data_IF_632078378700
#
_entry.id   IF_632078378700
#
_cell.length_a   1.000
_cell.length_b   1.000
_cell.length_c   1.000
_cell.angle_alpha   90.00
_cell.angle_beta   90.00
_cell.angle_gamma   90.00
#
_symmetry.space_group_name_H-M   'P 1'
#
loop_
_entity.id
_entity.type
_entity.pdbx_description
1 polymer ?
#
# COMPACT_ATOMS: atom_id res chain seq x y z
N UNK A 1 -0.16 -61.75 -14.31
CA UNK A 1 -0.75 -63.17 -13.54
C UNK A 1 -0.65 -62.73 -12.17
N UNK A 2 -2.36 -62.54 -11.43
CA UNK A 2 -2.45 -62.09 -9.93
C UNK A 2 -2.24 -60.72 -9.49
N UNK A 3 -3.41 -59.64 -9.72
CA UNK A 3 -4.66 -59.56 -8.83
C UNK A 3 -4.70 -59.91 -7.55
N UNK A 4 -4.74 -58.68 -6.70
CA UNK A 4 -5.01 -58.61 -5.51
C UNK A 4 -5.71 -56.85 -4.77
N UNK A 5 -6.66 -56.95 -5.04
CA UNK A 5 -7.86 -56.47 -4.17
C UNK A 5 -7.23 -55.83 -2.50
N UNK A 6 -7.85 -54.37 -2.88
CA UNK A 6 -8.73 -53.90 -1.74
C UNK A 6 -8.93 -53.76 -0.62
N UNK A 7 -8.54 -52.95 0.39
CA UNK A 7 -9.84 -52.61 1.42
C UNK A 7 -9.55 -51.29 1.71
N UNK A 8 -11.18 -50.94 1.52
CA UNK A 8 -12.01 -49.52 1.97
C UNK A 8 -12.03 -49.84 3.58
N UNK A 9 -11.47 -49.02 4.04
CA UNK A 9 -11.90 -48.93 5.98
C UNK A 9 -12.49 -47.99 5.51
N UNK A 10 -14.09 -47.21 6.29
CA UNK A 10 -14.90 -46.52 6.25
C UNK A 10 -14.84 -46.32 8.03
N UNK A 11 -14.54 -45.44 8.22
CA UNK A 11 -15.02 -45.06 10.21
C UNK A 11 -16.19 -43.91 9.91
N UNK A 12 -17.07 -44.62 10.84
CA UNK A 12 -18.30 -43.55 10.90
C UNK A 12 -18.24 -43.52 12.46
N UNK A 13 -17.86 -42.07 12.49
CA UNK A 13 -18.32 -41.64 14.04
C UNK A 13 -19.62 -40.85 14.27
N UNK A 14 -20.31 -41.81 15.32
CA UNK A 14 -21.38 -41.54 15.55
C UNK A 14 -21.48 -39.97 16.47
N UNK A 15 -21.89 -39.02 16.05
CA UNK A 15 -22.07 -37.42 17.02
C UNK A 15 -23.46 -38.23 17.69
N UNK A 16 -23.10 -38.03 19.48
CA UNK A 16 -24.13 -37.83 20.49
C UNK A 16 -24.30 -36.54 20.47
N UNK A 17 -25.90 -36.05 20.36
CA UNK A 17 -26.35 -34.94 20.70
C UNK A 17 -26.99 -35.46 21.69
N UNK A 18 -26.25 -34.35 22.96
CA UNK A 18 -27.18 -33.63 24.30
C UNK A 18 -27.50 -32.21 24.52
N UNK A 19 -28.77 -32.00 24.13
CA UNK A 19 -29.37 -30.34 24.20
C UNK A 19 -28.63 -29.73 25.72
N UNK A 20 -28.74 -28.76 25.55
CA UNK A 20 -29.18 -27.84 26.99
C UNK A 20 -29.70 -26.38 26.25
N UNK A 21 -31.03 -26.11 26.79
CA UNK A 21 -31.78 -26.09 26.62
C UNK A 21 -31.53 -24.43 26.61
N UNK A 22 -32.12 -23.49 25.62
CA UNK A 22 -32.04 -22.10 25.66
C UNK A 22 -32.92 -21.39 26.87
N UNK A 23 -32.71 -20.67 27.56
CA UNK A 23 -33.36 -19.49 28.25
C UNK A 23 -33.89 -18.30 27.44
N UNK A 24 -34.60 -18.05 26.13
CA UNK A 24 -35.53 -17.09 25.96
C UNK A 24 -36.47 -15.77 26.71
N UNK A 25 -34.67 -15.04 27.18
CA UNK A 25 -35.38 -13.81 27.84
C UNK A 25 -36.18 -13.03 26.96
N UNK A 26 -37.17 -12.61 27.10
CA UNK A 26 -38.43 -12.05 26.62
C UNK A 26 -38.08 -10.76 26.81
N UNK A 27 -37.02 -9.44 26.09
CA UNK A 27 -37.02 -7.90 26.74
C UNK A 27 -38.32 -7.27 25.99
N UNK A 28 -39.21 -6.99 27.11
CA UNK A 28 -40.07 -5.91 26.59
C UNK A 28 -39.32 -4.69 26.18
N UNK A 29 -40.54 -3.99 25.12
CA UNK A 29 -40.08 -2.86 24.71
C UNK A 29 -40.78 -1.50 25.36
N UNK A 30 -39.94 -0.73 26.39
CA UNK A 30 -40.52 0.25 26.96
C UNK A 30 -41.31 1.22 25.98
N UNK A 31 -42.53 1.64 26.10
CA UNK A 31 -43.40 2.77 25.31
C UNK A 31 -42.37 4.13 25.91
N UNK A 32 -42.27 4.52 24.97
CA UNK A 32 -41.99 6.25 25.33
C UNK A 32 -43.23 6.96 25.44
N UNK A 33 -43.12 8.00 26.45
CA UNK A 33 -44.29 9.14 26.79
C UNK A 33 -44.36 10.20 25.44
N UNK A 34 -45.41 10.60 24.76
CA UNK A 34 -45.84 11.37 24.23
C UNK A 34 -45.84 12.64 24.81
N UNK A 35 -45.79 13.61 24.10
CA UNK A 35 -46.18 15.11 24.14
C UNK A 35 -45.26 15.87 25.02
N UNK A 36 -44.30 16.76 23.78
CA UNK A 36 -44.59 18.53 24.62
C UNK A 36 -45.20 19.28 24.33
N UNK A 37 -45.52 20.39 24.77
CA UNK A 37 -46.51 21.09 24.33
C UNK A 37 -45.88 22.25 23.25
N UNK A 38 -46.29 22.53 22.04
CA UNK A 38 -46.29 23.61 21.04
C UNK A 38 -46.36 25.15 21.95
N UNK A 39 -45.61 25.83 21.93
CA UNK A 39 -45.67 27.09 22.55
C UNK A 39 -45.44 28.00 21.17
N UNK A 40 -46.16 28.53 20.63
CA UNK A 40 -46.52 29.50 19.42
C UNK A 40 -45.56 30.96 20.05
N UNK A 41 -44.53 31.58 19.65
CA UNK A 41 -44.45 32.53 19.87
C UNK A 41 -44.35 33.26 18.81
N UNK A 42 -44.53 34.67 18.81
CA UNK A 42 -45.06 35.27 17.77
C UNK A 42 -43.91 35.74 17.26
N UNK A 43 -43.89 36.32 15.41
CA UNK A 43 -42.48 36.78 15.68
C UNK A 43 -42.38 38.56 15.79
N UNK A 44 -41.21 38.61 16.45
CA UNK A 44 -40.74 40.00 16.66
C UNK A 44 -40.01 40.62 15.10
N UNK A 45 -40.41 41.73 14.83
CA UNK A 45 -39.83 42.66 13.42
C UNK A 45 -38.44 42.65 14.15
N UNK A 46 -37.42 42.52 13.41
CA UNK A 46 -36.06 43.15 13.89
C UNK A 46 -36.05 43.86 12.72
N UNK A 47 -35.33 45.55 12.69
CA UNK A 47 -35.14 46.03 11.76
C UNK A 47 -33.90 45.82 10.98
N UNK A 48 -34.36 45.92 9.27
CA UNK A 48 -33.42 45.33 8.25
C UNK A 48 -31.84 46.48 8.40
N UNK A 49 -30.64 45.76 8.77
CA UNK A 49 -29.80 47.01 8.79
C UNK A 49 -28.94 46.51 7.64
N UNK A 50 -28.75 47.39 6.40
CA UNK A 50 -28.41 47.02 5.10
C UNK A 50 -26.95 46.79 5.93
N UNK A 51 -26.70 45.71 5.28
CA UNK A 51 -24.71 45.44 5.22
C UNK A 51 -24.45 45.81 3.99
N UNK A 52 -23.30 46.91 4.04
CA UNK A 52 -22.50 47.13 2.69
C UNK A 52 -22.10 45.62 2.60
N UNK A 53 -22.17 45.61 1.25
CA UNK A 53 -21.23 43.84 0.99
C UNK A 53 -19.88 44.85 0.82
N UNK A 54 -19.17 44.31 1.96
CA UNK A 54 -17.42 44.65 1.31
C UNK A 54 -17.39 43.52 -0.15
N UNK A 55 -16.40 44.07 -0.98
CA UNK A 55 -16.02 43.63 -2.31
C UNK A 55 -15.26 42.26 -1.85
N UNK A 56 -15.80 40.84 -2.18
CA UNK A 56 -15.35 39.84 -1.87
C UNK A 56 -13.99 39.66 -3.47
N UNK A 57 -12.82 39.73 -2.68
CA UNK A 57 -11.69 39.23 -3.29
C UNK A 57 -12.26 37.76 -4.16
N UNK A 58 -12.32 37.94 -5.17
CA UNK A 58 -11.99 36.80 -6.25
C UNK A 58 -10.50 36.04 -5.55
N UNK A 59 -10.76 34.77 -5.21
CA UNK A 59 -10.06 33.79 -5.06
C UNK A 59 -8.77 33.77 -5.81
N UNK A 60 -7.78 34.48 -5.32
CA UNK A 60 -6.54 33.71 -6.32
C UNK A 60 -6.15 32.29 -6.62
N UNK A 61 -6.20 32.13 -7.47
CA UNK A 61 -5.80 30.63 -8.55
C UNK A 61 -4.30 30.24 -7.34
N UNK A 62 -4.30 29.64 -6.27
CA UNK A 62 -2.98 28.93 -6.18
C UNK A 62 -1.87 28.63 -6.98
N UNK A 63 -0.97 29.09 -7.41
CA UNK A 63 -0.17 28.30 -8.33
C UNK A 63 0.26 26.99 -8.11
N UNK A 64 0.43 26.03 -9.44
CA UNK A 64 0.33 24.99 -9.29
C UNK A 64 1.41 24.50 -8.80
N UNK A 65 1.68 23.40 -7.47
CA UNK A 65 2.29 22.99 -6.63
C UNK A 65 3.55 22.37 -7.52
N UNK A 66 4.59 22.55 -7.66
CA UNK A 66 6.04 21.84 -8.46
C UNK A 66 6.66 20.79 -8.06
N UNK A 67 6.47 19.45 -8.11
CA UNK A 67 6.65 18.33 -7.83
C UNK A 67 8.50 18.42 -7.56
N UNK A 68 9.28 18.35 -7.15
CA UNK A 68 10.86 18.61 -6.29
C UNK A 68 11.30 17.45 -6.57
N UNK A 69 12.52 16.65 -7.00
CA UNK A 69 12.86 15.23 -6.97
C UNK A 69 13.86 15.76 -6.83
N UNK A 70 14.42 14.59 -5.63
CA UNK A 70 15.83 14.84 -4.67
C UNK A 70 16.92 13.80 -5.71
N UNK A 71 17.49 14.05 -6.38
CA UNK A 71 18.53 12.50 -6.70
C UNK A 71 18.94 11.72 -5.25
N UNK A 72 18.57 10.13 -5.44
CA UNK A 72 19.35 9.29 -4.98
C UNK A 72 20.39 8.78 -4.73
N UNK A 73 20.65 8.83 -6.65
CA UNK A 73 21.73 7.82 -6.60
C UNK A 73 23.00 8.87 -6.70
N UNK A 74 24.12 8.36 -5.67
CA UNK A 74 25.24 9.35 -5.84
C UNK A 74 26.64 8.76 -6.40
N UNK A 75 26.69 7.53 -6.97
CA UNK A 75 28.12 7.19 -7.13
C UNK A 75 27.51 6.18 -8.84
N UNK A 76 28.63 6.34 -9.77
CA UNK A 76 27.68 5.94 -10.81
C UNK A 76 27.76 3.77 -10.82
N UNK A 77 26.42 3.61 -12.18
CA UNK A 77 26.31 2.60 -11.61
C UNK A 77 26.31 1.68 -12.82
N UNK A 78 26.60 0.37 -12.95
CA UNK A 78 26.61 -0.37 -13.99
C UNK A 78 25.75 -1.21 -14.17
N UNK A 79 25.28 -0.95 -15.49
CA UNK A 79 24.27 -1.37 -16.37
C UNK A 79 23.89 -2.57 -16.42
N UNK A 80 22.96 -3.39 -16.15
CA UNK A 80 22.53 -5.24 -16.68
C UNK A 80 21.13 -4.89 -17.09
N UNK A 81 20.39 -5.34 -17.91
CA UNK A 81 19.53 -5.78 -18.78
C UNK A 81 19.48 -7.07 -17.92
N UNK A 82 17.91 -7.58 -18.11
CA UNK A 82 17.45 -8.61 -17.49
C UNK A 82 16.15 -8.77 -17.97
N UNK A 83 15.66 -10.11 -18.10
CA UNK A 83 14.30 -10.54 -18.74
C UNK A 83 14.06 -12.26 -17.91
N UNK A 84 14.47 -12.15 -16.65
CA UNK A 84 13.96 -13.44 -16.09
C UNK A 84 14.31 -12.97 -14.51
N UNK A 85 13.77 -14.15 -14.15
CA UNK A 85 13.53 -13.83 -12.54
C UNK A 85 15.32 -14.28 -11.83
N UNK A 86 15.61 -15.40 -12.48
CA UNK A 86 17.36 -15.22 -12.23
C UNK A 86 18.06 -14.66 -12.30
N UNK A 87 17.89 -13.57 -13.70
CA UNK A 87 18.70 -12.83 -13.99
C UNK A 87 18.82 -11.58 -13.05
N UNK A 88 17.13 -10.95 -12.52
CA UNK A 88 17.49 -10.14 -11.99
C UNK A 88 18.25 -10.34 -10.41
N UNK A 89 17.66 -11.45 -10.11
CA UNK A 89 18.60 -12.08 -8.37
C UNK A 89 19.79 -12.29 -8.90
N UNK A 90 20.16 -12.39 -9.49
CA UNK A 90 22.13 -12.28 -10.58
C UNK A 90 22.60 -11.00 -10.04
N UNK A 91 21.48 -10.04 -10.78
CA UNK A 91 22.23 -8.91 -10.91
C UNK A 91 21.99 -8.15 -9.67
N UNK A 92 21.28 -8.17 -8.85
CA UNK A 92 21.35 -7.29 -7.45
C UNK A 92 22.91 -7.26 -6.93
N UNK A 93 23.21 -6.16 -7.05
CA UNK A 93 24.76 -5.59 -6.22
C UNK A 93 24.45 -4.02 -6.03
N UNK A 94 25.36 -3.60 -5.33
CA UNK A 94 26.12 -2.23 -5.05
C UNK A 94 26.35 -1.96 -6.36
N UNK A 95 26.03 -0.46 -6.45
CA UNK A 95 26.45 0.61 -7.86
C UNK A 95 25.71 0.01 -9.21
N UNK A 96 24.14 -0.88 -8.85
CA UNK A 96 23.95 -1.19 -10.46
C UNK A 96 22.91 -0.70 -10.79
N UNK A 97 22.46 -0.48 -12.08
CA UNK A 97 21.34 -0.15 -12.40
C UNK A 97 20.59 -1.51 -13.29
N UNK A 98 19.59 -2.15 -12.77
CA UNK A 98 18.89 -3.07 -13.41
C UNK A 98 18.05 -2.62 -14.15
N UNK A 99 18.02 -2.99 -15.55
CA UNK A 99 17.25 -2.45 -16.46
C UNK A 99 16.37 -3.62 -16.80
N UNK A 100 14.88 -3.63 -16.40
CA UNK A 100 14.09 -5.09 -16.95
C UNK A 100 13.56 -4.58 -17.98
N UNK A 101 14.05 -5.60 -18.78
CA UNK A 101 13.29 -5.66 -20.28
C UNK A 101 12.73 -6.82 -20.48
N UNK A 102 11.55 -7.02 -19.82
CA UNK A 102 10.88 -8.58 -19.60
C UNK A 102 9.23 -7.89 -19.82
N UNK A 103 8.18 -8.28 -20.23
CA UNK A 103 7.03 -8.04 -19.76
C UNK A 103 6.23 -8.29 -18.58
N UNK A 104 6.82 -9.50 -18.00
CA UNK A 104 6.97 -10.26 -16.28
C UNK A 104 7.66 -10.57 -16.16
N UNK A 105 8.11 -10.37 -14.55
CA UNK A 105 9.71 -11.24 -14.19
C UNK A 105 8.23 -11.29 -12.90
N UNK A 106 8.12 -12.99 -13.06
CA UNK A 106 7.29 -13.46 -11.20
C UNK A 106 8.23 -14.26 -10.87
N UNK A 107 8.34 -13.73 -9.60
CA UNK A 107 9.34 -14.94 -8.42
C UNK A 107 9.23 -16.13 -8.27
N UNK A 108 7.88 -16.70 -8.61
CA UNK A 108 8.06 -18.05 -8.73
C UNK A 108 8.59 -18.79 -9.38
N UNK A 109 9.52 -18.44 -10.48
CA UNK A 109 9.65 -18.84 -11.42
C UNK A 109 11.24 -18.40 -11.50
N UNK A 110 11.66 -18.17 -10.19
CA UNK A 110 13.34 -18.10 -10.21
C UNK A 110 13.61 -19.58 -9.25
N UNK A 111 14.90 -19.92 -9.99
CA UNK A 111 15.54 -21.25 -9.78
C UNK A 111 15.81 -21.11 -7.80
N UNK A 112 15.56 -22.12 -7.30
CA UNK A 112 15.54 -22.66 -6.16
C UNK A 112 14.38 -21.09 -5.72
N UNK A 113 13.67 -20.40 -6.15
CA UNK A 113 12.67 -19.70 -5.22
C UNK A 113 12.16 -20.43 -3.47
N UNK A 114 12.00 -19.15 -3.06
CA UNK A 114 12.03 -19.59 -1.40
C UNK A 114 12.95 -20.55 -1.09
N UNK A 115 14.29 -20.90 -1.19
CA UNK A 115 15.04 -22.22 -1.06
C UNK A 115 16.72 -21.28 -1.08
N UNK A 116 16.96 -21.19 -2.11
CA UNK A 116 18.03 -20.80 -2.02
C UNK A 116 18.47 -18.97 -2.16
N UNK A 117 19.00 -18.80 -1.19
CA UNK A 117 19.33 -16.68 -1.41
C UNK A 117 20.45 -16.48 -1.41
N UNK A 118 20.84 -15.48 -1.92
CA UNK A 118 21.95 -14.49 -2.55
C UNK A 118 22.83 -13.79 -1.43
N UNK A 119 23.80 -13.47 -2.18
CA UNK A 119 24.09 -11.91 -1.11
C UNK A 119 23.43 -10.72 -0.98
N UNK A 120 22.74 -10.62 -1.58
CA UNK A 120 22.01 -9.29 -1.62
C UNK A 120 20.71 -9.45 -1.31
N UNK A 121 19.76 -10.73 -1.65
CA UNK A 121 18.59 -11.54 -1.06
C UNK A 121 18.42 -12.18 -0.49
N UNK A 122 17.65 -12.35 0.04
CA UNK A 122 16.70 -13.39 0.92
C UNK A 122 15.31 -13.74 0.85
N UNK A 123 14.73 -15.02 0.78
CA UNK A 123 13.56 -15.88 0.94
C UNK A 123 13.00 -15.27 2.15
N UNK A 124 11.92 -15.07 3.00
CA UNK A 124 10.94 -14.67 3.94
C UNK A 124 9.77 -15.64 3.50
N UNK A 125 8.92 -16.36 4.15
CA UNK A 125 7.84 -17.41 4.21
C UNK A 125 6.94 -16.17 5.29
N UNK A 126 6.23 -15.08 4.63
CA UNK A 126 5.76 -14.18 6.36
C UNK A 126 4.09 -15.55 6.51
N UNK A 127 3.54 -16.05 5.76
CA UNK A 127 2.52 -17.16 6.34
C UNK A 127 2.29 -18.00 4.81
N UNK A 128 2.08 -17.92 3.44
CA UNK A 128 1.72 -18.50 2.58
C UNK A 128 2.75 -18.48 1.21
N UNK A 129 3.86 -18.38 1.22
CA UNK A 129 4.89 -18.59 0.39
C UNK A 129 5.86 -17.66 0.55
N UNK A 130 7.13 -17.45 -0.24
CA UNK A 130 8.25 -16.68 -0.16
C UNK A 130 7.93 -15.18 -0.29
N UNK A 131 8.12 -14.63 0.25
CA UNK A 131 8.37 -12.85 -0.12
C UNK A 131 10.25 -12.28 -0.50
N UNK A 132 10.25 -12.19 -1.57
CA UNK A 132 11.55 -11.40 -1.89
C UNK A 132 11.77 -10.19 -1.06
N UNK A 133 13.46 -10.30 -0.27
CA UNK A 133 13.66 -9.36 0.78
C UNK A 133 15.12 -8.72 0.03
N UNK A 134 15.08 -7.81 -0.60
CA UNK A 134 16.44 -7.16 -1.01
C UNK A 134 17.20 -6.89 0.30
N UNK A 135 18.13 -6.87 0.33
CA UNK A 135 18.84 -6.52 1.85
C UNK A 135 20.43 -6.28 2.25
N UNK A 136 20.60 -5.45 2.42
CA UNK A 136 22.03 -4.81 2.68
C UNK A 136 22.64 -4.03 1.05
N UNK A 137 22.11 -3.81 0.24
CA UNK A 137 22.45 -3.01 -1.09
C UNK A 137 22.33 -1.62 -0.53
N UNK A 138 23.14 -1.01 -1.53
CA UNK A 138 23.31 0.50 -1.51
C UNK A 138 23.34 0.80 -2.83
N UNK A 139 23.13 1.84 -3.96
CA UNK A 139 22.74 2.41 -4.79
C UNK A 139 22.83 1.55 -6.02
N UNK A 140 21.32 1.31 -5.99
CA UNK A 140 20.97 0.23 -6.85
C UNK A 140 19.24 1.40 -7.20
N UNK A 141 19.34 0.93 -8.66
CA UNK A 141 18.71 1.61 -9.49
C UNK A 141 17.89 0.55 -9.96
N UNK A 142 16.26 -0.21 -9.97
CA UNK A 142 15.84 -0.97 -10.68
C UNK A 142 14.64 -0.04 -11.66
N UNK A 143 14.36 -0.33 -12.86
CA UNK A 143 13.87 0.84 -13.49
C UNK A 143 13.06 -0.59 -14.72
N UNK A 144 12.19 0.16 -15.43
CA UNK A 144 11.57 -0.54 -16.77
C UNK A 144 12.64 0.27 -18.33
N UNK A 145 12.77 -0.91 -18.81
CA UNK A 145 13.07 -0.54 -20.19
C UNK A 145 12.33 0.22 -21.00
N UNK A 146 11.04 0.22 -20.83
CA UNK A 146 10.01 0.77 -21.70
C UNK A 146 9.78 2.57 -21.22
N UNK A 147 8.87 3.13 -22.27
CA UNK A 147 9.17 4.77 -21.65
C UNK A 147 7.91 4.43 -20.77
N UNK A 148 7.18 3.94 -20.71
CA UNK A 148 5.41 3.87 -19.95
C UNK A 148 5.62 2.33 -18.91
N UNK A 149 5.48 2.78 -17.87
CA UNK A 149 5.33 1.72 -16.53
C UNK A 149 4.67 0.23 -16.78
N UNK A 150 3.91 0.55 -17.58
CA UNK A 150 2.75 -0.56 -18.08
C UNK A 150 3.32 -1.47 -18.83
N UNK A 151 4.48 -1.67 -19.62
CA UNK A 151 5.48 -2.72 -20.56
C UNK A 151 6.12 -3.73 -19.65
N UNK A 152 6.62 -2.76 -17.95
CA UNK A 152 7.89 -3.97 -17.64
C UNK A 152 6.95 -4.15 -16.22
N UNK A 153 6.67 -5.60 -15.90
CA UNK A 153 5.84 -5.80 -14.71
C UNK A 153 6.89 -6.55 -13.81
N UNK A 154 6.85 -6.66 -12.55
CA UNK A 154 7.24 -7.76 -11.19
C UNK A 154 6.12 -7.67 -10.49
N UNK A 155 6.23 -9.07 -10.29
CA UNK A 155 5.10 -9.69 -9.48
C UNK A 155 5.41 -10.63 -8.49
N UNK A 156 4.52 -10.98 -7.45
CA UNK A 156 4.69 -12.45 -6.59
C UNK A 156 3.61 -12.60 -6.26
N UNK A 157 3.21 -13.93 -6.23
CA UNK A 157 2.15 -15.04 -6.13
C UNK A 157 1.40 -15.14 -4.80
N UNK A 158 2.64 -14.83 -3.27
CA UNK A 158 2.15 -15.57 -2.43
C UNK A 158 1.22 -13.62 -1.93
N UNK A 159 -0.32 -14.28 -0.87
CA UNK A 159 -0.62 -13.04 -0.99
C UNK A 159 -0.66 -12.08 0.55
N UNK A 160 0.09 -13.07 1.46
CA UNK A 160 1.12 -12.65 2.27
C UNK A 160 2.14 -11.21 2.42
N UNK A 161 2.57 -12.08 1.20
CA UNK A 161 3.87 -11.24 0.96
C UNK A 161 4.18 -9.87 0.40
N UNK A 162 4.90 -8.89 0.79
CA UNK A 162 5.56 -7.68 -0.32
C UNK A 162 5.81 -8.52 -1.63
N UNK A 163 5.34 -8.14 -2.87
CA UNK A 163 6.16 -8.08 -4.20
C UNK A 163 7.69 -8.18 -4.09
N UNK A 164 7.98 -6.57 -3.69
CA UNK A 164 9.28 -6.40 -2.69
C UNK A 164 9.68 -6.02 -1.62
N UNK A 165 10.33 -6.60 -0.64
CA UNK A 165 10.41 -5.52 0.44
C UNK A 165 12.56 -5.34 0.34
N UNK A 166 12.75 -4.18 0.79
CA UNK A 166 14.01 -3.72 0.88
C UNK A 166 14.29 -3.57 2.31
N UNK A 167 15.01 -3.76 2.93
CA UNK A 167 15.81 -3.82 4.12
C UNK A 167 17.01 -3.45 4.42
N UNK A 168 17.63 -2.50 5.19
CA UNK A 168 18.78 -2.25 5.63
C UNK A 168 19.69 -1.49 4.32
N UNK A 169 18.35 -0.64 3.29
CA UNK A 169 19.14 -0.93 1.85
C UNK A 169 19.23 1.40 1.96
N UNK A 170 20.27 1.39 1.06
CA UNK A 170 20.38 3.03 0.73
C UNK A 170 20.37 3.32 -0.50
N UNK A 171 20.24 4.63 -1.06
CA UNK A 171 20.17 5.24 -2.14
C UNK A 171 19.36 4.10 -3.31
N UNK A 172 18.35 3.84 -3.00
CA UNK A 172 17.42 3.20 -3.96
C UNK A 172 16.34 4.00 -4.57
N UNK A 173 16.39 3.45 -6.18
CA UNK A 173 15.70 4.48 -6.77
C UNK A 173 14.54 3.36 -7.92
N UNK A 174 13.48 3.19 -7.43
CA UNK A 174 12.64 2.50 -8.41
C UNK A 174 11.84 3.04 -9.36
N UNK A 175 11.81 2.76 -10.80
CA UNK A 175 11.53 3.53 -11.33
C UNK A 175 10.48 3.04 -13.00
N UNK A 176 9.18 3.16 -13.47
CA UNK A 176 8.86 3.31 -14.82
C UNK A 176 8.91 1.86 -14.93
N UNK A 177 8.48 0.99 -13.26
CA UNK A 177 7.86 -0.29 -13.32
C UNK A 177 5.97 -0.24 -13.16
N UNK A 178 5.51 -1.23 -13.54
CA UNK A 178 4.06 -1.62 -12.59
C UNK A 178 4.69 -2.77 -11.73
N UNK A 179 4.55 -2.56 -10.37
CA UNK A 179 5.02 -3.80 -9.32
C UNK A 179 3.67 -4.27 -8.82
N UNK A 180 3.07 -5.54 -9.01
CA UNK A 180 2.07 -6.21 -8.21
C UNK A 180 1.71 -7.37 -7.41
N UNK A 181 0.49 -7.65 -7.67
CA UNK A 181 0.28 -9.37 -7.20
C UNK A 181 -0.41 -10.12 -8.22
N UNK A 182 0.27 -11.22 -8.47
CA UNK A 182 -0.62 -12.12 -9.94
C UNK A 182 -2.05 -12.25 -9.43
N UNK A 183 -2.44 -12.34 -8.53
CA UNK A 183 -3.66 -12.84 -7.60
C UNK A 183 -5.17 -11.61 -7.98
N UNK A 184 -6.24 -12.18 -7.45
CA UNK A 184 -6.74 -10.86 -7.81
C UNK A 184 -6.99 -9.93 -6.33
N UNK A 185 -7.69 -8.85 -6.49
CA UNK A 185 -7.70 -7.79 -5.56
C UNK A 185 -8.84 -8.61 -4.24
N UNK A 186 -7.97 -7.82 -3.13
CA UNK A 186 -8.85 -8.00 -1.68
C UNK A 186 -8.60 -9.58 -1.04
N UNK A 187 -8.00 -10.13 -1.41
CA UNK A 187 -7.53 -11.71 -0.73
C UNK A 187 -6.38 -11.22 -0.17
N UNK A 188 -5.12 -10.42 -0.56
CA UNK A 188 -4.10 -10.32 0.33
C UNK A 188 -3.84 -9.69 1.28
N UNK A 189 -2.70 -9.84 2.40
CA UNK A 189 -2.41 -9.37 3.45
C UNK A 189 -0.93 -9.06 3.39
N UNK A 190 -0.10 -9.12 2.44
CA UNK A 190 1.06 -8.72 2.02
C UNK A 190 0.71 -7.08 0.94
N UNK A 191 2.16 -6.29 1.05
CA UNK A 191 1.90 -4.94 0.33
C UNK A 191 2.71 -5.10 -1.39
N UNK A 192 2.82 -4.27 -1.81
CA UNK A 192 3.31 -4.50 -3.54
C UNK A 192 4.52 -3.82 -2.92
N UNK A 193 5.39 -2.30 -2.55
CA UNK A 193 6.34 -1.94 -2.04
C UNK A 193 6.77 -1.64 -0.62
N UNK A 194 7.82 -2.53 0.49
CA UNK A 194 8.32 -2.70 1.53
C UNK A 194 9.75 -1.52 1.71
N UNK A 195 9.63 -0.94 2.25
CA UNK A 195 11.09 -0.03 2.61
C UNK A 195 11.21 -0.25 4.56
N UNK A 196 12.35 -1.38 4.92
CA UNK A 196 12.87 -1.06 6.30
C UNK A 196 13.72 -0.82 6.67
N UNK A 197 14.63 -0.21 7.73
CA UNK A 197 15.54 -0.02 8.28
C UNK A 197 15.83 1.05 6.99
N UNK A 198 15.93 1.43 6.19
CA UNK A 198 16.25 1.82 4.99
C UNK A 198 16.31 3.66 4.63
N UNK A 199 16.96 4.06 3.83
CA UNK A 199 16.99 5.33 4.05
C UNK A 199 17.40 5.89 2.10
N UNK A 200 17.09 6.91 1.84
CA UNK A 200 17.44 7.97 0.16
C UNK A 200 16.93 6.55 -0.93
N UNK A 201 16.21 6.75 -0.62
CA UNK A 201 14.29 6.06 -1.23
C UNK A 201 13.95 7.19 -2.10
N UNK A 202 13.72 6.78 -3.54
CA UNK A 202 13.06 7.29 -4.39
C UNK A 202 11.92 6.09 -5.08
N UNK A 203 10.79 5.97 -5.18
CA UNK A 203 10.16 5.41 -6.42
C UNK A 203 8.83 6.19 -6.63
N UNK A 204 9.34 5.92 -8.29
CA UNK A 204 8.62 7.51 -8.98
C UNK A 204 8.48 6.60 -10.50
N UNK A 205 6.83 7.21 -10.79
CA UNK A 205 6.90 6.69 -12.76
C UNK A 205 6.11 5.18 -12.84
N UNK A 206 5.83 4.84 -11.78
CA UNK A 206 5.45 2.89 -11.27
C UNK A 206 3.90 3.01 -11.10
N UNK A 207 3.44 2.23 -11.47
CA UNK A 207 2.13 1.47 -11.30
C UNK A 207 2.27 0.54 -10.30
N UNK A 208 1.88 0.74 -9.35
CA UNK A 208 1.41 0.08 -7.84
C UNK A 208 -0.17 -0.65 -7.71
N UNK A 209 0.13 -1.86 -7.85
CA UNK A 209 -1.11 -2.43 -7.49
C UNK A 209 -1.11 -3.71 -6.77
N UNK A 210 -2.32 -4.05 -6.54
CA UNK A 210 -2.36 -5.55 -6.36
C UNK A 210 -3.37 -6.03 -5.49
N UNK A 211 -3.32 -7.12 -5.15
CA UNK A 211 -4.41 -7.96 -3.83
C UNK A 211 -3.75 -7.34 -3.07
N UNK A 212 -2.69 -6.73 -2.47
CA UNK A 212 -2.21 -5.91 -1.38
C UNK A 212 -2.57 -5.17 -0.34
N UNK A 213 -2.49 -5.37 0.43
CA UNK A 213 -2.54 -4.04 1.73
C UNK A 213 -2.52 -2.88 1.32
N UNK A 214 -1.01 -2.90 1.00
CA UNK A 214 -0.51 -1.79 1.35
C UNK A 214 0.35 -1.63 -0.04
N UNK A 215 0.10 -0.10 -1.03
CA UNK A 215 1.20 0.09 -2.45
C UNK A 215 2.26 0.34 -1.62
N UNK A 216 2.82 1.62 -1.20
CA UNK A 216 3.87 1.33 -0.46
C UNK A 216 4.12 1.23 1.10
N UNK A 217 5.09 0.77 1.37
CA UNK A 217 5.02 0.94 3.05
C UNK A 217 6.79 1.42 3.84
N UNK A 218 6.53 2.37 4.32
CA UNK A 218 7.73 2.52 5.00
C UNK A 218 8.17 2.19 6.64
N UNK A 219 9.01 1.74 7.25
CA UNK A 219 9.09 0.76 8.65
C UNK A 219 10.16 1.29 8.99
N UNK A 220 10.91 1.97 10.14
CA UNK A 220 11.71 2.87 10.65
C UNK A 220 13.09 3.34 9.23
N UNK A 221 12.33 3.86 8.53
CA UNK A 221 13.04 4.44 7.14
C UNK A 221 13.15 5.97 6.87
N UNK A 222 13.67 6.60 6.35
CA UNK A 222 14.10 7.97 6.09
C UNK A 222 14.52 8.38 4.73
N UNK A 223 13.98 9.56 4.35
CA UNK A 223 14.56 10.73 3.35
C UNK A 223 13.95 9.64 2.03
N UNK A 224 12.75 9.61 2.14
CA UNK A 224 11.79 9.04 1.03
C UNK A 224 10.59 9.81 0.19
N UNK A 225 11.12 9.21 -0.98
CA UNK A 225 10.36 10.37 -1.76
C UNK A 225 9.38 9.17 -2.93
N UNK A 226 8.45 9.50 -2.59
CA UNK A 226 6.84 8.63 -3.34
C UNK A 226 5.93 9.53 -4.57
N UNK A 227 6.85 9.34 -5.71
CA UNK A 227 6.73 10.69 -6.73
C UNK A 227 6.02 9.85 -7.87
N UNK A 228 4.92 10.66 -8.23
CA UNK A 228 4.11 10.87 -9.55
C UNK A 228 3.78 9.16 -10.14
N UNK A 229 3.23 8.21 -8.89
CA UNK A 229 3.22 6.94 -9.06
C UNK A 229 1.59 6.77 -9.39
N UNK A 230 1.24 5.83 -9.85
CA UNK A 230 -0.43 5.32 -10.05
C UNK A 230 -0.34 4.55 -9.34
N UNK A 231 -0.51 4.67 -7.66
CA UNK A 231 -1.18 3.75 -6.81
C UNK A 231 -2.57 3.36 -6.61
N UNK A 232 -3.53 1.53 -6.80
CA UNK A 232 -4.10 1.46 -6.93
C UNK A 232 -4.60 0.11 -6.66
N UNK A 233 -5.70 -0.11 -6.16
CA UNK A 233 -6.39 -1.49 -5.42
C UNK A 233 -5.89 -2.03 -4.56
N UNK A 234 -5.28 -1.55 -3.26
CA UNK A 234 -4.75 -1.95 -2.55
C UNK A 234 -5.97 -1.90 -1.01
N UNK A 235 -6.01 -2.99 -0.58
CA UNK A 235 -7.15 -3.06 0.11
C UNK A 235 -7.37 -2.32 1.77
N UNK A 236 -6.09 -1.70 2.06
CA UNK A 236 -5.84 -1.23 3.54
C UNK A 236 -5.30 0.78 3.19
N UNK A 237 -4.46 0.68 2.48
CA UNK A 237 -3.83 1.72 1.89
C UNK A 237 -2.99 1.93 0.51
N UNK A 238 -3.01 3.13 0.50
CA UNK A 238 -1.96 3.98 -1.03
C UNK A 238 -1.05 3.41 -0.46
N UNK A 239 -0.80 4.39 0.81
CA UNK A 239 0.79 4.26 1.65
C UNK A 239 0.44 4.59 3.21
N UNK A 240 2.05 3.40 3.77
CA UNK A 240 1.52 3.42 5.46
C UNK A 240 3.24 3.80 5.57
N UNK A 241 2.96 4.74 6.88
CA UNK A 241 4.51 5.14 7.68
C UNK A 241 5.05 4.64 8.83
N UNK A 242 5.83 4.48 9.14
CA UNK A 242 5.77 3.85 10.61
C UNK A 242 7.45 3.90 11.08
N UNK A 243 7.40 4.58 12.28
CA UNK A 243 8.26 5.57 12.30
C UNK A 243 9.54 6.12 11.20
N UNK A 244 8.56 6.33 10.45
CA UNK A 244 9.59 7.21 9.58
C UNK A 244 10.06 8.96 9.45
N UNK A 245 10.81 9.62 8.92
CA UNK A 245 11.07 11.03 9.19
C UNK A 245 11.71 10.90 7.73
N UNK A 246 11.38 12.65 7.29
CA UNK A 246 11.93 13.11 5.61
C UNK A 246 11.16 12.60 4.68
N UNK A 247 9.74 12.40 4.83
CA UNK A 247 8.86 11.55 3.33
C UNK A 247 7.88 12.54 2.94
N UNK A 248 8.02 12.61 1.27
CA UNK A 248 7.24 13.66 0.95
C UNK A 248 6.76 12.43 -0.53
N UNK A 249 5.20 12.74 -0.93
CA UNK A 249 4.53 12.30 -1.25
C UNK A 249 3.58 12.83 -2.19
N UNK A 250 4.50 13.15 -3.68
CA UNK A 250 3.87 14.03 -4.37
C UNK A 250 3.48 13.72 -5.55
N UNK A 251 2.79 14.34 -6.06
CA UNK A 251 1.78 14.23 -7.62
C UNK A 251 1.30 12.67 -8.13
N UNK A 252 1.36 12.13 -7.07
CA UNK A 252 0.59 10.74 -6.79
C UNK A 252 -0.59 10.57 -7.36
N UNK A 253 -0.94 9.95 -8.42
CA UNK A 253 -2.38 9.17 -8.36
C UNK A 253 -2.57 7.55 -7.37
N UNK A 254 -3.67 8.34 -6.66
CA UNK A 254 -3.66 7.16 -4.99
C UNK A 254 -5.21 7.18 -5.07
N UNK A 255 -6.07 5.53 -6.04
CA UNK A 255 -7.30 5.10 -6.65
C UNK A 255 -7.63 3.91 -5.67
N UNK A 256 -8.69 3.55 -5.92
CA UNK A 256 -9.34 2.31 -5.64
C UNK A 256 -8.87 1.71 -4.76
N UNK A 257 -8.71 2.58 -3.17
CA UNK A 257 -8.35 1.91 -1.85
C UNK A 257 -9.17 1.04 -1.10
N UNK A 258 -8.92 -0.05 -0.81
CA UNK A 258 -10.38 -0.51 -0.12
C UNK A 258 -11.52 -0.90 -0.77
N UNK A 259 -12.76 -1.26 -0.33
CA UNK A 259 -13.80 -1.34 -0.84
C UNK A 259 -15.26 -1.11 -0.21
N UNK A 260 -16.40 -1.24 -0.73
CA UNK A 260 -17.53 0.09 -0.09
C UNK A 260 -17.98 -0.61 1.29
N UNK A 261 -17.67 -2.06 1.71
CA UNK A 261 -17.69 -2.13 3.14
C UNK A 261 -16.53 -1.91 3.99
N UNK A 262 -15.50 -2.44 3.15
CA UNK A 262 -14.02 -1.42 4.31
C UNK A 262 -13.20 -0.64 3.19
N UNK A 263 -13.81 0.86 3.93
CA UNK A 263 -12.98 1.55 3.20
C UNK A 263 -11.60 1.64 3.41
N UNK A 264 -10.43 1.90 2.40
CA UNK A 264 -9.21 1.83 2.50
C UNK A 264 -8.89 3.34 2.82
N UNK A 265 -7.60 3.65 3.06
CA UNK A 265 -6.96 4.85 3.27
C UNK A 265 -5.97 5.01 1.84
N UNK A 266 -6.05 6.79 1.68
CA UNK A 266 -4.67 7.32 0.64
C UNK A 266 -3.64 7.20 1.53
N UNK A 267 -3.38 8.04 3.03
CA UNK A 267 -2.77 7.86 3.77
C UNK A 267 -2.70 6.88 5.50
N UNK A 268 -1.96 5.91 5.58
CA UNK A 268 -1.46 6.08 7.17
C UNK A 268 0.10 6.02 7.71
N UNK A 269 -0.57 6.97 8.84
CA UNK A 269 1.06 7.25 9.45
C UNK A 269 0.86 7.33 10.94
N UNK A 270 2.10 6.46 11.57
CA UNK A 270 2.07 6.29 12.83
C UNK A 270 3.69 6.64 13.54
N UNK A 271 3.69 7.60 14.41
CA UNK A 271 4.64 7.35 14.94
C UNK A 271 5.85 8.23 14.04
N UNK A 272 5.41 9.18 13.31
CA UNK A 272 6.87 9.86 12.06
C UNK A 272 7.01 10.98 12.39
N UNK A 273 8.53 11.66 12.12
CA UNK A 273 8.65 12.76 11.72
C UNK A 273 7.92 13.54 10.32
N UNK A 274 8.70 14.03 9.91
CA UNK A 274 7.96 15.21 8.90
C UNK A 274 8.10 14.02 7.63
N UNK A 275 6.68 14.43 7.90
CA UNK A 275 5.83 13.59 6.00
C UNK A 275 5.03 15.02 5.65
N UNK A 276 4.84 14.84 4.14
CA UNK A 276 4.17 15.89 3.28
C UNK A 276 3.66 15.15 2.47
N UNK A 277 2.49 15.56 1.53
CA UNK A 277 1.60 15.70 0.33
C UNK A 277 1.67 16.58 -0.40
N UNK A 278 1.98 16.59 -1.52
CA UNK A 278 2.43 17.92 -2.46
C UNK A 278 2.37 19.55 -1.77
N UNK A 279 3.49 18.79 -0.77
CA UNK A 279 3.75 20.12 -0.12
C UNK A 279 3.31 20.15 1.19
N UNK A 280 2.53 19.78 1.30
CA UNK A 280 1.28 20.27 2.76
C UNK A 280 1.91 19.10 4.11
N UNK A 281 2.21 19.32 4.92
CA UNK A 281 1.80 18.58 5.86
C UNK A 281 1.00 17.11 6.32
N UNK A 282 1.63 16.26 6.34
CA UNK A 282 0.50 14.78 6.79
C UNK A 282 0.82 14.72 8.45
N UNK A 283 -0.37 14.69 8.98
CA UNK A 283 0.28 14.41 10.32
C UNK A 283 -0.43 13.02 10.62
N UNK A 284 0.33 12.42 11.67
CA UNK A 284 0.16 11.09 12.39
C UNK A 284 -1.49 10.54 12.65
N UNK A 285 -1.67 9.61 12.31
CA UNK A 285 -3.16 8.78 12.29
C UNK A 285 -3.50 8.85 13.47
N UNK A 286 -4.61 9.34 14.12
CA UNK A 286 -4.96 9.23 15.33
C UNK A 286 -6.10 8.24 15.18
N UNK A 287 -5.90 6.77 16.22
CA UNK A 287 -7.83 6.10 15.75
C UNK A 287 -8.72 6.52 16.11
N UNK A 288 -8.82 8.36 16.78
CA UNK A 288 -10.03 8.84 17.25
C UNK A 288 -10.17 10.32 16.20
N UNK A 289 -9.61 10.00 15.19
CA UNK A 289 -9.50 11.48 13.99
C UNK A 289 -10.29 10.59 12.96
N UNK A 290 -11.17 9.68 12.88
CA UNK A 290 -11.75 8.97 11.88
C UNK A 290 -13.08 9.57 10.69
N UNK A 291 -12.75 11.28 10.80
CA UNK A 291 -13.29 12.15 10.34
C UNK A 291 -12.86 13.17 9.62
N UNK A 292 -11.90 12.95 8.59
CA UNK A 292 -11.23 13.91 7.62
C UNK A 292 -9.90 14.00 6.93
N UNK A 293 -9.78 12.74 5.85
CA UNK A 293 -8.27 13.78 5.09
C UNK A 293 -8.95 13.27 4.01
N UNK A 294 -9.76 13.95 3.58
CA UNK A 294 -10.14 13.83 1.68
C UNK A 294 -9.21 15.03 1.59
N UNK A 295 -7.95 14.82 0.63
CA UNK A 295 -7.80 15.65 0.20
C UNK A 295 -8.05 15.28 -1.40
N UNK A 296 -8.80 16.76 -1.70
CA UNK A 296 -9.18 17.10 -3.17
C UNK A 296 -9.58 16.14 -3.82
N UNK A 297 -10.68 16.32 -4.16
CA UNK A 297 -11.72 16.46 -5.63
C UNK A 297 -10.87 17.00 -6.31
N UNK A 298 -10.17 16.00 -7.54
CA UNK A 298 -9.64 17.41 -8.55
C UNK A 298 -10.52 16.56 -9.59
#
# INVERSE_FOLDING_TARGET
MKMMRTIFAAIIILALLTGCASDTTVLQAETLPESIPETTVAPETVPETEATQAPTEAPTEAAPFVVEIKPVITETQTQVTVTTADEFLKALAPNTEIIVDAELIDWSKATGYGKTNGEYYRWEDPYDGPELIITGVSNLTIRGAGEDHTVNVLSAVPRYAYVVMFENCSNIHVKGLTVGHTEEPGSCRGGVLGFRNSQDILVEDCGLFGCGTIGVMGESSKNMQIINNDIYECSVAGVEFTNCDDVNVDGNTIRDIGTPEYPGRDFRVYSCGTITCNGEPVHDFSPRDSAAFFVGEG
#
